data_IF_124312587964
#
_entry.id   IF_124312587964
#
_cell.length_a   1.000
_cell.length_b   1.000
_cell.length_c   1.000
_cell.angle_alpha   90.00
_cell.angle_beta   90.00
_cell.angle_gamma   90.00
#
_symmetry.space_group_name_H-M   'P 1'
#
loop_
_entity.id
_entity.type
_entity.pdbx_description
1 polymer ?
#
# COMPACT_ATOMS: atom_id res chain seq x y z
N UNK A 1 -19.47 0.99 4.72
CA UNK A 1 -19.00 -0.39 4.40
C UNK A 1 -18.56 -0.03 2.59
N UNK A 2 -18.60 1.16 1.55
CA UNK A 2 -17.72 1.06 0.50
C UNK A 2 -16.35 1.15 0.58
N UNK A 3 -16.13 2.29 1.83
CA UNK A 3 -14.56 2.90 2.59
C UNK A 3 -13.90 1.57 2.97
N UNK A 4 -14.60 0.17 3.15
CA UNK A 4 -13.86 -1.08 3.87
C UNK A 4 -13.50 -1.64 2.13
N UNK A 5 -14.66 -1.35 1.23
CA UNK A 5 -14.40 -2.18 0.12
C UNK A 5 -13.45 -1.77 -0.79
N UNK A 6 -12.47 -0.68 -0.62
CA UNK A 6 -11.54 -0.05 -1.65
C UNK A 6 -10.09 -0.53 -0.51
N UNK A 7 -9.75 -0.26 0.45
CA UNK A 7 -9.52 -1.08 1.05
C UNK A 7 -8.53 -2.14 1.01
N UNK A 8 -9.95 -3.23 0.31
CA UNK A 8 -9.72 -4.75 0.12
C UNK A 8 -9.02 -4.61 -1.19
N UNK A 9 -9.62 -4.04 -2.02
CA UNK A 9 -9.11 -3.92 -3.18
C UNK A 9 -7.90 -3.54 -3.75
N UNK A 10 -7.09 -2.52 -2.73
CA UNK A 10 -6.07 -2.60 -2.34
C UNK A 10 -4.93 -3.54 -2.08
N UNK A 11 -5.40 -4.06 -1.29
CA UNK A 11 -4.66 -5.28 -0.44
C UNK A 11 -4.70 -6.40 -1.07
N UNK A 12 -5.85 -6.68 -2.17
CA UNK A 12 -6.09 -7.65 -3.45
C UNK A 12 -5.23 -7.43 -4.03
N UNK A 13 -4.87 -6.21 -4.78
CA UNK A 13 -4.15 -5.51 -5.83
C UNK A 13 -2.42 -5.88 -5.56
N UNK A 14 -2.12 -5.67 -4.44
CA UNK A 14 -0.70 -6.02 -3.85
C UNK A 14 -0.24 -7.25 -3.51
N UNK A 15 -1.66 -8.30 -2.80
CA UNK A 15 -1.29 -9.74 -3.14
C UNK A 15 -1.38 -10.17 -4.38
N UNK A 16 -1.79 -9.88 -5.80
CA UNK A 16 -1.62 -9.85 -7.31
C UNK A 16 -0.52 -9.86 -7.78
N UNK A 17 -0.27 -8.37 -7.24
CA UNK A 17 1.37 -8.36 -7.55
C UNK A 17 2.08 -8.87 -7.20
N UNK A 18 1.97 -9.13 -5.97
CA UNK A 18 3.15 -9.94 -4.92
C UNK A 18 3.14 -11.56 -5.59
N UNK A 19 2.17 -12.26 -6.27
CA UNK A 19 2.18 -13.29 -6.93
C UNK A 19 2.77 -13.23 -8.34
N UNK A 20 2.20 -12.20 -9.07
CA UNK A 20 3.01 -12.13 -9.96
C UNK A 20 4.05 -11.88 -10.35
N UNK A 21 4.96 -10.71 -9.08
CA UNK A 21 6.39 -10.86 -8.63
C UNK A 21 7.12 -12.40 -8.66
N UNK A 22 6.64 -13.37 -7.93
CA UNK A 22 6.56 -14.98 -7.10
C UNK A 22 6.57 -15.95 -8.53
N UNK A 23 5.37 -15.72 -9.67
CA UNK A 23 5.78 -16.50 -10.72
C UNK A 23 6.85 -15.67 -11.82
N UNK A 24 7.21 -14.78 -11.76
CA UNK A 24 7.95 -13.86 -13.14
C UNK A 24 9.45 -14.26 -12.36
N UNK A 25 9.56 -13.99 -10.67
CA UNK A 25 10.70 -14.99 -10.28
C UNK A 25 10.62 -16.24 -10.89
N UNK A 26 10.40 -17.49 -10.25
CA UNK A 26 9.98 -19.05 -11.05
C UNK A 26 10.31 -18.79 -12.37
N UNK A 27 9.69 -18.10 -13.13
CA UNK A 27 10.07 -18.40 -14.38
C UNK A 27 11.83 -17.69 -14.89
N UNK A 28 11.76 -16.64 -14.09
CA UNK A 28 13.34 -16.12 -14.48
C UNK A 28 14.50 -17.44 -14.01
N UNK A 29 13.87 -18.24 -12.97
CA UNK A 29 15.03 -18.96 -12.39
C UNK A 29 15.30 -20.42 -13.28
N UNK A 30 13.48 -20.69 -13.70
CA UNK A 30 13.54 -21.82 -14.69
C UNK A 30 14.42 -21.80 -16.12
N UNK A 31 14.29 -20.24 -16.64
CA UNK A 31 14.95 -19.64 -17.97
C UNK A 31 16.53 -19.93 -17.37
N UNK A 32 17.19 -19.59 -16.28
CA UNK A 32 18.37 -19.52 -16.18
C UNK A 32 19.32 -21.31 -16.27
N UNK A 33 18.16 -22.20 -15.68
CA UNK A 33 18.76 -23.36 -15.46
C UNK A 33 18.95 -23.93 -16.54
N UNK A 34 17.96 -23.66 -17.74
CA UNK A 34 17.54 -24.61 -18.82
C UNK A 34 18.96 -23.72 -19.87
N UNK A 35 19.19 -22.48 -19.47
CA UNK A 35 20.36 -22.00 -20.45
C UNK A 35 21.58 -22.65 -19.76
N UNK A 36 21.48 -22.60 -18.37
CA UNK A 36 23.09 -23.47 -17.89
C UNK A 36 22.64 -24.86 -18.47
N UNK A 37 22.32 -25.72 -18.79
CA UNK A 37 22.00 -27.00 -19.31
C UNK A 37 22.47 -26.62 -20.74
N UNK A 38 22.00 -25.90 -21.41
CA UNK A 38 22.57 -26.02 -22.86
C UNK A 38 23.25 -25.47 -23.00
N UNK A 39 24.35 -24.81 -22.04
CA UNK A 39 25.73 -24.51 -22.16
C UNK A 39 26.63 -25.69 -22.27
N UNK A 40 26.43 -26.68 -20.91
CA UNK A 40 27.23 -27.66 -20.82
C UNK A 40 26.86 -28.58 -21.64
N UNK A 41 26.17 -28.64 -22.79
CA UNK A 41 25.25 -29.17 -24.39
C UNK A 41 26.55 -28.62 -25.56
N UNK A 42 26.83 -27.72 -24.79
CA UNK A 42 28.05 -27.09 -25.88
C UNK A 42 29.09 -27.82 -26.88
N UNK A 43 28.38 -28.34 -27.65
CA UNK A 43 29.40 -28.93 -29.01
C UNK A 43 30.07 -28.33 -30.18
N UNK A 44 31.53 -27.96 -30.42
CA UNK A 44 31.69 -26.89 -31.62
C UNK A 44 31.11 -27.39 -33.21
N UNK A 45 30.05 -28.41 -33.15
CA UNK A 45 29.50 -28.82 -34.16
C UNK A 45 28.69 -27.99 -34.87
N UNK A 46 27.80 -27.95 -36.23
CA UNK A 46 26.66 -26.96 -36.69
C UNK A 46 25.76 -27.04 -35.79
N UNK A 47 25.19 -27.64 -35.03
CA UNK A 47 24.69 -28.14 -33.78
C UNK A 47 24.96 -27.19 -32.68
N UNK A 48 26.03 -26.81 -32.38
CA UNK A 48 26.76 -25.35 -31.54
C UNK A 48 26.40 -24.32 -32.25
N UNK A 49 26.34 -24.25 -32.91
CA UNK A 49 25.47 -22.49 -33.48
C UNK A 49 24.24 -22.37 -33.00
N UNK A 50 23.36 -23.34 -33.40
CA UNK A 50 22.31 -23.49 -33.10
C UNK A 50 21.92 -23.48 -31.42
N UNK A 51 22.05 -24.14 -30.91
CA UNK A 51 22.76 -24.33 -29.41
C UNK A 51 22.84 -22.56 -28.76
N UNK A 52 23.97 -21.79 -29.73
CA UNK A 52 24.56 -21.01 -29.11
C UNK A 52 23.62 -19.91 -29.27
N UNK A 53 22.80 -20.04 -30.35
CA UNK A 53 21.50 -19.22 -30.57
C UNK A 53 20.28 -19.06 -29.70
N UNK A 54 19.90 -20.45 -29.36
CA UNK A 54 18.81 -20.38 -28.12
C UNK A 54 19.48 -19.96 -27.02
N UNK A 55 20.72 -20.45 -26.43
CA UNK A 55 21.11 -19.83 -25.21
C UNK A 55 21.38 -18.63 -25.18
N UNK A 56 21.53 -17.55 -26.13
CA UNK A 56 21.13 -16.21 -25.90
C UNK A 56 20.05 -15.92 -25.82
N UNK A 57 19.16 -16.76 -26.53
CA UNK A 57 17.71 -15.70 -26.06
C UNK A 57 16.87 -16.21 -25.32
N UNK A 58 17.65 -17.50 -24.78
CA UNK A 58 16.98 -17.82 -23.18
C UNK A 58 17.34 -16.93 -22.09
N UNK A 59 18.85 -16.55 -22.20
CA UNK A 59 19.28 -15.13 -21.08
C UNK A 59 18.79 -13.95 -21.43
N UNK A 60 18.43 -13.87 -22.99
CA UNK A 60 18.01 -12.61 -22.92
C UNK A 60 16.47 -12.27 -22.90
N UNK A 61 15.77 -13.58 -22.67
CA UNK A 61 14.42 -13.27 -21.86
C UNK A 61 14.55 -13.62 -20.23
N UNK A 62 15.63 -14.36 -20.00
CA UNK A 62 15.92 -14.20 -18.09
C UNK A 62 15.52 -12.77 -17.99
N UNK A 63 16.44 -12.21 -18.66
CA UNK A 63 16.90 -10.53 -18.63
C UNK A 63 15.68 -9.86 -18.43
N UNK A 64 14.61 -9.96 -19.48
CA UNK A 64 13.19 -9.54 -19.58
C UNK A 64 12.40 -9.50 -18.59
N UNK A 65 12.72 -10.84 -18.08
CA UNK A 65 11.73 -11.37 -17.06
C UNK A 65 12.30 -10.70 -15.64
N UNK A 66 13.62 -10.48 -15.45
CA UNK A 66 14.06 -10.30 -14.35
C UNK A 66 14.09 -8.65 -13.81
N UNK A 67 13.74 -7.87 -15.25
CA UNK A 67 13.44 -6.24 -15.27
C UNK A 67 11.81 -6.01 -14.96
N UNK A 68 10.56 -7.03 -15.89
CA UNK A 68 9.54 -6.97 -14.71
C UNK A 68 9.74 -7.42 -13.74
N UNK A 69 10.14 -8.45 -13.31
CA UNK A 69 9.90 -8.32 -11.76
C UNK A 69 10.35 -6.93 -10.90
N UNK A 70 11.61 -6.84 -10.99
CA UNK A 70 12.05 -5.31 -10.45
C UNK A 70 10.87 -4.33 -10.66
N UNK A 71 10.20 -3.69 -11.79
CA UNK A 71 9.36 -2.89 -11.62
C UNK A 71 8.02 -3.60 -11.14
N UNK A 72 7.67 -4.31 -11.38
CA UNK A 72 6.10 -5.03 -10.16
C UNK A 72 6.78 -4.81 -8.26
N UNK A 73 7.60 -4.68 -8.20
CA UNK A 73 8.46 -5.09 -6.70
C UNK A 73 8.14 -3.50 -6.84
N UNK A 74 9.18 -2.44 -7.64
CA UNK A 74 8.68 -1.10 -7.06
C UNK A 74 7.43 -0.40 -6.92
N UNK A 75 6.58 -1.19 -8.04
CA UNK A 75 5.46 -0.21 -8.04
C UNK A 75 4.80 -1.08 -6.76
N UNK A 76 4.75 -2.11 -6.33
CA UNK A 76 4.14 -2.43 -5.00
C UNK A 76 4.83 -2.06 -3.70
N UNK A 77 5.63 -1.48 -4.04
CA UNK A 77 6.25 -0.72 -2.62
C UNK A 77 5.84 0.48 -2.61
N UNK A 78 4.87 0.86 -2.75
CA UNK A 78 4.47 2.57 -2.72
C UNK A 78 4.08 2.79 -1.05
N UNK A 79 5.28 3.42 -0.86
CA UNK A 79 4.93 4.01 0.88
C UNK A 79 3.39 3.23 1.58
N UNK A 80 4.09 2.09 2.20
CA UNK A 80 2.70 1.26 3.07
C UNK A 80 1.66 1.76 3.39
N UNK A 81 0.34 2.21 2.56
CA UNK A 81 -0.62 1.96 2.95
C UNK A 81 -1.20 1.72 4.61
N UNK A 82 -0.66 0.57 5.22
CA UNK A 82 -0.31 0.06 6.24
C UNK A 82 -0.05 1.22 7.05
N UNK A 83 1.11 1.96 6.93
CA UNK A 83 1.72 2.92 7.62
C UNK A 83 0.73 4.38 8.07
N UNK A 84 -0.20 4.48 6.22
CA UNK A 84 -1.06 5.53 6.69
C UNK A 84 -2.17 5.21 7.12
N UNK A 85 -2.74 4.13 7.35
CA UNK A 85 -3.70 3.33 7.81
C UNK A 85 -3.63 3.48 9.60
N UNK A 86 -2.69 2.94 9.85
CA UNK A 86 -1.75 2.51 11.10
C UNK A 86 -1.95 4.14 11.84
N UNK A 87 -1.83 5.29 11.31
CA UNK A 87 -1.75 6.60 11.85
C UNK A 87 -3.48 7.14 11.80
N UNK A 88 -3.85 6.62 10.81
CA UNK A 88 -5.85 7.08 11.17
C UNK A 88 -6.31 6.25 12.52
N UNK A 89 -5.52 5.35 12.06
CA UNK A 89 -6.23 4.26 13.44
C UNK A 89 -6.14 5.23 14.92
N UNK A 90 -4.74 5.56 15.01
CA UNK A 90 -4.10 5.84 16.23
C UNK A 90 -4.78 7.21 16.26
N UNK A 91 -5.22 8.04 15.21
CA UNK A 91 -5.38 9.51 15.53
C UNK A 91 -7.22 9.32 15.62
N UNK A 92 -7.82 7.89 15.22
CA UNK A 92 -9.30 7.78 15.48
C UNK A 92 -9.40 7.28 17.17
N UNK A 93 -8.66 6.59 17.71
CA UNK A 93 -8.56 6.64 18.99
C UNK A 93 -8.23 7.50 20.08
N UNK A 94 -7.04 8.54 19.86
CA UNK A 94 -7.13 9.63 19.99
C UNK A 94 -8.34 10.81 20.74
N UNK A 95 -8.94 10.50 19.11
CA UNK A 95 -10.03 11.36 19.30
C UNK A 95 -11.24 10.79 20.37
N UNK A 96 -11.44 9.59 20.06
CA UNK A 96 -12.76 9.02 20.66
C UNK A 96 -11.61 8.97 22.73
N UNK A 97 -10.87 9.10 22.73
CA UNK A 97 -10.68 9.61 24.05
C UNK A 97 -10.87 10.96 24.58
N UNK A 98 -10.26 11.67 23.82
CA UNK A 98 -10.90 13.65 24.45
C UNK A 98 -12.49 13.51 23.64
N UNK A 99 -13.30 12.77 23.22
CA UNK A 99 -15.01 12.46 23.24
C UNK A 99 -15.41 12.00 24.51
N UNK A 100 -14.67 10.85 25.09
CA UNK A 100 -15.22 10.18 26.05
C UNK A 100 -14.99 11.17 27.74
N UNK A 101 -13.83 11.87 27.08
CA UNK A 101 -12.88 13.35 29.02
C UNK A 101 -14.53 14.21 28.46
N UNK A 102 -14.56 14.66 27.20
CA UNK A 102 -15.56 15.67 26.87
C UNK A 102 -17.35 15.06 27.61
N UNK A 103 -17.74 14.14 27.03
CA UNK A 103 -18.85 13.82 27.45
C UNK A 103 -18.97 12.92 29.01
N UNK A 104 -17.79 12.66 29.80
CA UNK A 104 -17.61 12.81 31.36
C UNK A 104 -17.97 13.85 31.97
N UNK A 105 -17.14 14.93 31.44
CA UNK A 105 -17.63 16.31 32.13
C UNK A 105 -18.43 16.84 31.88
N UNK A 106 -19.39 16.72 30.78
CA UNK A 106 -20.64 16.94 30.38
C UNK A 106 -21.76 16.28 31.49
N UNK A 107 -21.37 14.84 31.92
CA UNK A 107 -22.41 14.48 32.43
C UNK A 107 -22.40 14.64 34.07
N UNK A 108 -21.14 15.32 34.25
CA UNK A 108 -20.98 15.74 35.84
C UNK A 108 -21.76 16.90 35.98
N UNK A 109 -21.13 18.04 34.89
CA UNK A 109 -21.65 18.81 35.34
C UNK A 109 -23.05 19.39 35.17
N UNK A 110 -24.16 18.12 34.39
CA UNK A 110 -25.65 18.22 34.78
C UNK A 110 -26.06 17.58 36.04
N UNK A 111 -25.18 16.60 36.25
CA UNK A 111 -25.59 16.47 37.68
C UNK A 111 -25.18 17.51 38.83
N UNK A 112 -24.37 18.32 38.41
CA UNK A 112 -23.62 19.31 39.53
C UNK A 112 -24.83 20.35 39.82
N UNK A 113 -25.31 20.83 38.63
CA UNK A 113 -26.18 21.87 38.12
C UNK A 113 -27.49 21.21 38.65
N UNK A 114 -28.19 20.00 38.99
CA UNK A 114 -29.11 19.00 39.86
C UNK A 114 -28.49 19.92 41.20
N UNK A 115 -27.41 20.04 42.12
CA UNK A 115 -27.25 19.85 43.39
C UNK A 115 -27.19 21.09 43.78
N UNK A 116 -27.59 22.29 43.59
CA UNK A 116 -27.23 23.78 43.76
C UNK A 116 -25.98 24.01 44.85
N UNK A 117 -24.95 24.28 43.77
CA UNK A 117 -23.67 24.20 44.54
C UNK A 117 -23.26 25.35 43.94
N UNK A 118 -22.97 26.78 44.32
CA UNK A 118 -22.92 27.65 43.54
C UNK A 118 -20.88 28.12 43.50
N UNK A 119 -20.23 27.66 44.54
CA UNK A 119 -18.45 27.69 44.84
C UNK A 119 -17.86 27.59 43.85
N UNK A 120 -17.93 26.23 42.88
CA UNK A 120 -17.04 25.50 42.22
C UNK A 120 -17.66 26.08 40.96
N UNK A 121 -18.12 26.35 40.01
CA UNK A 121 -19.04 26.33 38.99
C UNK A 121 -18.10 26.66 37.85
N UNK A 122 -17.43 27.86 37.78
CA UNK A 122 -16.89 28.79 37.11
C UNK A 122 -15.56 27.43 36.40
N UNK A 123 -14.40 27.25 37.48
CA UNK A 123 -13.56 26.17 37.28
C UNK A 123 -14.34 24.64 36.58
N UNK A 124 -15.18 24.24 36.65
CA UNK A 124 -15.96 23.42 35.97
C UNK A 124 -16.30 24.12 34.55
N UNK A 125 -16.79 24.85 34.79
CA UNK A 125 -17.27 25.69 32.87
C UNK A 125 -16.18 25.40 32.71
N UNK A 126 -14.81 25.83 32.47
CA UNK A 126 -13.75 26.31 32.21
C UNK A 126 -13.08 25.02 31.65
N UNK A 127 -13.30 23.52 32.33
CA UNK A 127 -12.66 22.82 32.01
C UNK A 127 -13.18 21.67 31.26
N UNK A 128 -14.60 22.23 30.67
CA UNK A 128 -15.61 21.38 30.24
C UNK A 128 -15.37 21.97 28.77
N UNK A 129 -14.89 23.31 28.61
CA UNK A 129 -14.55 24.18 27.46
C UNK A 129 -13.53 23.53 27.02
N UNK A 130 -12.38 23.69 27.60
CA UNK A 130 -10.92 23.36 27.21
C UNK A 130 -11.22 21.55 26.54
N UNK A 131 -12.04 20.95 27.50
CA UNK A 131 -12.11 19.37 26.89
C UNK A 131 -12.95 19.56 25.39
N UNK A 132 -13.93 20.45 25.90
CA UNK A 132 -14.52 20.44 24.20
C UNK A 132 -13.95 20.79 22.94
N UNK A 133 -12.72 22.45 23.21
CA UNK A 133 -12.24 22.62 22.09
C UNK A 133 -10.67 21.40 21.71
N UNK A 134 -10.44 20.58 22.31
CA UNK A 134 -9.61 19.46 22.44
C UNK A 134 -10.18 18.54 21.71
N UNK A 135 -11.28 17.88 22.38
CA UNK A 135 -12.35 16.84 20.67
C UNK A 135 -12.05 17.81 19.52
N UNK A 136 -12.95 18.69 19.45
CA UNK A 136 -13.23 19.40 18.27
C UNK A 136 -11.95 19.89 17.61
N UNK A 137 -10.80 20.06 18.19
CA UNK A 137 -9.24 19.87 17.51
C UNK A 137 -9.17 18.84 17.16
N UNK A 138 -9.29 17.72 17.35
CA UNK A 138 -8.50 16.36 17.53
C UNK A 138 -9.52 15.92 16.28
N UNK A 139 -11.00 16.14 16.45
CA UNK A 139 -11.60 15.62 15.33
C UNK A 139 -11.49 15.92 13.80
N UNK A 140 -11.41 17.28 13.71
CA UNK A 140 -10.95 17.97 13.02
C UNK A 140 -9.55 16.92 12.28
N UNK A 141 -8.61 17.17 12.28
CA UNK A 141 -7.13 16.66 12.42
C UNK A 141 -7.70 15.26 11.90
N UNK A 142 -8.60 14.40 12.94
CA UNK A 142 -8.66 13.12 12.22
C UNK A 142 -9.43 13.03 10.78
N UNK A 143 -10.57 13.56 10.91
CA UNK A 143 -11.54 14.05 9.17
C UNK A 143 -10.57 14.00 8.46
N UNK A 144 -9.78 15.53 8.71
CA UNK A 144 -8.99 15.85 7.23
C UNK A 144 -7.98 15.02 7.02
N UNK A 145 -7.25 14.39 7.76
CA UNK A 145 -6.05 13.46 7.69
C UNK A 145 -6.96 12.17 6.90
N UNK A 146 -8.09 11.37 6.97
CA UNK A 146 -8.69 10.08 6.91
C UNK A 146 -9.41 10.80 5.15
N UNK A 147 -9.37 12.12 5.35
CA UNK A 147 -10.40 12.66 3.85
C UNK A 147 -9.12 12.56 2.65
N UNK A 148 -7.66 13.27 3.08
CA UNK A 148 -6.55 13.56 2.57
C UNK A 148 -6.21 11.79 2.44
N UNK A 149 -6.12 10.86 3.14
CA UNK A 149 -5.65 8.97 2.75
C UNK A 149 -6.82 8.76 1.30
N UNK A 150 -8.07 9.50 1.63
CA UNK A 150 -8.61 8.61 1.07
C UNK A 150 -8.87 8.95 -0.69
N UNK A 151 -8.60 10.14 -0.70
CA UNK A 151 -8.03 10.98 -2.44
C UNK A 151 -6.95 10.22 -2.35
N UNK A 152 -5.36 10.19 -1.53
CA UNK A 152 -3.94 9.73 -1.90
C UNK A 152 -4.33 8.59 -2.52
N UNK A 153 -5.04 7.86 -1.47
CA UNK A 153 -5.61 6.24 -1.93
C UNK A 153 -5.65 6.08 -3.36
N UNK A 154 -6.82 6.78 -3.94
CA UNK A 154 -7.27 6.62 -5.50
C UNK A 154 -6.26 6.81 -6.67
N UNK A 155 -5.63 8.19 -6.11
CA UNK A 155 -4.75 8.24 -7.17
C UNK A 155 -2.81 7.22 -6.92
N UNK A 156 -2.70 6.66 -5.60
CA UNK A 156 -2.03 6.02 -5.59
C UNK A 156 -2.14 4.66 -6.28
N UNK A 157 -3.46 3.95 -6.02
CA UNK A 157 -3.88 3.04 -6.93
C UNK A 157 -3.87 3.31 -8.74
N UNK A 158 -4.39 4.30 -8.69
CA UNK A 158 -4.08 4.50 -10.14
C UNK A 158 -2.92 4.00 -11.01
N UNK A 159 -1.83 5.14 -10.32
CA UNK A 159 -0.99 5.36 -10.62
C UNK A 159 0.02 3.86 -10.73
N UNK A 160 -0.26 3.67 -9.90
CA UNK A 160 -0.01 1.86 -9.75
C UNK A 160 0.10 0.79 -10.59
N UNK A 161 -1.71 0.67 -11.26
CA UNK A 161 -2.27 0.65 -12.25
C UNK A 161 -1.78 0.53 -13.73
N UNK A 162 -1.66 1.69 -14.02
CA UNK A 162 -0.69 2.45 -14.71
C UNK A 162 0.72 1.91 -15.36
N UNK A 163 1.39 2.56 -14.10
CA UNK A 163 2.72 1.85 -14.14
C UNK A 163 2.71 0.30 -14.40
N UNK A 164 2.22 -0.50 -13.77
CA UNK A 164 2.13 -1.82 -14.10
C UNK A 164 1.81 -2.27 -15.15
N UNK A 165 0.26 -1.48 -15.94
CA UNK A 165 0.84 -2.13 -17.22
C UNK A 165 1.32 -1.65 -18.28
N UNK A 166 1.88 -0.16 -18.25
CA UNK A 166 3.07 0.02 -18.58
C UNK A 166 4.22 -1.00 -18.83
N UNK A 167 4.47 -1.53 -17.48
CA UNK A 167 5.68 -2.91 -17.72
C UNK A 167 5.18 -3.70 -18.22
N UNK A 168 4.02 -4.23 -17.84
CA UNK A 168 3.19 -5.50 -19.03
C UNK A 168 3.76 -5.35 -20.33
N UNK A 169 3.50 -3.84 -20.94
CA UNK A 169 3.34 -3.67 -22.08
C UNK A 169 4.89 -3.70 -22.92
N UNK A 170 5.66 -3.21 -22.25
CA UNK A 170 6.73 -3.06 -22.52
C UNK A 170 7.72 -4.22 -22.93
N UNK A 171 7.23 -5.55 -21.51
CA UNK A 171 7.79 -6.70 -21.25
C UNK A 171 7.05 -7.46 -22.99
N UNK A 172 5.97 -7.35 -23.40
CA UNK A 172 5.41 -8.30 -24.68
C UNK A 172 6.10 -7.69 -25.53
N UNK A 173 5.90 -5.68 -25.76
CA UNK A 173 6.76 -5.30 -27.05
C UNK A 173 8.40 -5.83 -27.14
N UNK A 174 9.02 -6.08 -26.64
CA UNK A 174 10.44 -6.30 -25.91
C UNK A 174 10.39 -7.74 -26.78
N UNK A 175 10.09 -8.46 -26.00
CA UNK A 175 9.39 -10.37 -26.58
C UNK A 175 9.40 -10.28 -28.46
N UNK A 176 8.69 -9.31 -28.43
CA UNK A 176 7.94 -9.69 -30.33
C UNK A 176 9.39 -8.36 -30.86
N UNK A 177 10.24 -7.74 -30.47
CA UNK A 177 10.99 -6.73 -31.42
C UNK A 177 12.44 -7.73 -30.82
N UNK A 178 12.60 -8.99 -30.30
CA UNK A 178 13.25 -9.37 -30.05
C UNK A 178 13.77 -10.76 -30.73
N UNK A 179 12.39 -11.51 -31.72
CA UNK A 179 12.00 -12.64 -32.22
C UNK A 179 12.43 -12.19 -33.42
#
# INVERSE_FOLDING_TARGET
MQDMKKCNDTILYAAAAAAAANSAFVFSESLREMGTCLLEQNDDGQIGNVLRMLIKVQFGLQELVDSYRSHIFQTATSESILTQLKTVEHMKQWCDEKRNLYQGLSTAQRENEKTRSFKGETVSLQKLQEASEEYEREAICFVFRLNSLKERQNQNLLKQAVQHHAAQVNYVLAFQTSS
#
